data_IF_374171621264
#
_entry.id   IF_374171621264
#
_cell.length_a   1.000
_cell.length_b   1.000
_cell.length_c   1.000
_cell.angle_alpha   90.00
_cell.angle_beta   90.00
_cell.angle_gamma   90.00
#
_symmetry.space_group_name_H-M   'P 1'
#
loop_
_entity.id
_entity.type
_entity.pdbx_description
1 polymer ?
#
# COMPACT_ATOMS: atom_id res chain seq x y z
N UNK A 1 13.88 -8.68 -2.78
CA UNK A 1 12.71 -7.89 -4.01
C UNK A 1 11.83 -7.23 -3.54
N UNK A 2 11.18 -6.20 -4.62
CA UNK A 2 10.30 -5.17 -3.73
C UNK A 2 8.70 -6.06 -3.85
N UNK A 3 7.76 -5.95 -3.45
CA UNK A 3 6.62 -6.52 -2.95
C UNK A 3 6.02 -5.28 -4.72
N UNK A 4 5.70 -6.60 -5.97
CA UNK A 4 4.72 -5.96 -6.33
C UNK A 4 3.63 -6.64 -6.88
N UNK A 5 2.31 -5.55 -7.41
CA UNK A 5 1.34 -6.15 -7.75
C UNK A 5 0.71 -5.33 -9.11
N UNK A 6 0.35 -6.30 -10.07
CA UNK A 6 0.06 -6.68 -11.16
C UNK A 6 -1.83 -6.02 -11.04
N UNK A 7 -2.23 -4.44 -11.23
CA UNK A 7 -3.58 -4.38 -11.44
C UNK A 7 -4.39 -4.67 -12.66
N UNK A 8 -5.54 -5.04 -12.28
CA UNK A 8 -6.89 -5.53 -13.83
C UNK A 8 -6.49 -4.96 -14.55
N UNK A 9 -5.93 -3.98 -15.24
CA UNK A 9 -5.01 -3.66 -16.39
C UNK A 9 -4.11 -3.89 -16.63
N UNK A 10 -3.66 -4.55 -16.07
CA UNK A 10 -1.88 -5.00 -16.21
C UNK A 10 -0.83 -4.92 -16.32
N UNK A 11 -1.35 -2.85 -15.90
CA UNK A 11 -0.42 -2.35 -15.66
C UNK A 11 0.54 -2.60 -13.74
N UNK A 12 1.75 -3.08 -13.62
CA UNK A 12 2.33 -3.48 -12.05
C UNK A 12 2.83 -2.35 -11.41
N UNK A 13 2.54 -2.40 -10.20
CA UNK A 13 2.95 -1.23 -9.17
C UNK A 13 3.71 -2.28 -8.31
N UNK A 14 4.95 -1.38 -7.93
CA UNK A 14 5.80 -1.86 -6.64
C UNK A 14 5.01 -0.93 -5.33
N UNK A 15 4.80 -1.84 -3.97
CA UNK A 15 4.52 -0.99 -3.05
C UNK A 15 5.57 -0.35 -1.92
N UNK A 16 5.82 1.12 -1.57
CA UNK A 16 6.32 1.43 -1.09
C UNK A 16 5.72 2.12 0.21
N UNK A 17 6.75 2.24 1.32
CA UNK A 17 6.31 3.10 2.83
C UNK A 17 7.33 4.15 2.53
N UNK A 18 6.90 5.33 3.41
CA UNK A 18 6.92 6.82 3.93
C UNK A 18 6.32 6.93 4.94
N UNK A 19 7.60 6.95 6.23
CA UNK A 19 7.28 7.39 7.39
C UNK A 19 7.11 9.24 7.49
N UNK A 20 6.62 9.21 7.88
CA UNK A 20 6.36 10.76 8.65
C UNK A 20 5.39 11.00 10.20
N UNK A 21 6.11 12.08 10.91
CA UNK A 21 5.65 12.85 12.08
C UNK A 21 4.24 13.61 11.16
N UNK A 22 3.18 12.64 12.16
CA UNK A 22 1.91 13.88 12.27
C UNK A 22 2.02 14.94 13.18
N UNK A 23 1.07 15.92 13.01
CA UNK A 23 1.09 16.91 13.95
C UNK A 23 0.79 16.80 15.36
N UNK A 24 0.08 15.61 15.70
CA UNK A 24 -0.08 14.80 16.83
C UNK A 24 1.39 14.44 17.75
N UNK A 25 2.52 14.96 17.09
CA UNK A 25 3.66 14.03 17.15
C UNK A 25 3.91 12.39 17.34
N UNK A 26 3.18 11.72 17.02
CA UNK A 26 2.84 10.43 15.88
C UNK A 26 3.63 10.39 14.97
N UNK A 27 4.43 9.20 14.87
CA UNK A 27 4.97 8.48 13.36
C UNK A 27 3.76 7.81 12.95
N UNK A 28 3.85 8.25 11.52
CA UNK A 28 3.19 7.09 10.61
C UNK A 28 3.39 6.76 9.38
N UNK A 29 3.28 5.53 9.35
CA UNK A 29 4.03 5.10 7.88
C UNK A 29 2.84 5.26 6.86
N UNK A 30 3.18 5.94 5.59
CA UNK A 30 2.35 5.58 4.55
C UNK A 30 2.79 4.81 3.55
N UNK A 31 1.50 3.63 3.19
CA UNK A 31 1.69 2.59 2.36
C UNK A 31 1.66 3.31 1.03
N UNK A 32 1.95 3.33 -0.03
CA UNK A 32 1.73 3.44 -1.47
C UNK A 32 2.16 2.72 -2.53
N UNK A 33 1.76 2.70 -3.43
CA UNK A 33 1.95 1.79 -4.55
C UNK A 33 2.56 3.07 -5.93
N UNK A 34 3.92 2.58 -6.57
CA UNK A 34 4.68 3.03 -7.16
C UNK A 34 4.29 2.38 -8.77
N UNK A 35 5.01 3.28 -9.83
CA UNK A 35 5.62 2.41 -11.29
C UNK A 35 6.68 1.69 -11.47
N UNK A 36 7.37 1.92 -10.80
CA UNK A 36 8.69 1.97 -10.23
C UNK A 36 8.83 1.59 -8.79
N UNK A 37 10.28 0.66 -8.65
CA UNK A 37 10.74 0.19 -7.64
C UNK A 37 11.85 1.60 -7.00
N UNK A 38 11.48 1.66 -5.93
CA UNK A 38 12.87 2.88 -5.63
C UNK A 38 13.07 3.01 -4.16
N UNK A 39 13.79 4.16 -3.83
CA UNK A 39 13.87 4.74 -2.48
C UNK A 39 12.42 4.44 -1.45
N UNK A 40 12.19 3.89 -0.22
CA UNK A 40 11.05 2.94 0.20
C UNK A 40 10.29 1.93 -0.31
N UNK A 41 10.60 0.82 -1.18
CA UNK A 41 10.40 0.05 -1.68
C UNK A 41 10.44 -1.48 -0.33
N UNK A 42 9.35 -1.32 -0.64
CA UNK A 42 9.08 -3.06 0.92
C UNK A 42 9.41 -4.07 0.13
N UNK A 43 9.91 -5.42 0.47
CA UNK A 43 9.58 -6.46 -0.13
C UNK A 43 8.35 -6.97 0.14
N UNK A 44 7.67 -6.99 1.40
CA UNK A 44 6.39 -7.61 1.44
C UNK A 44 5.22 -6.73 2.25
N UNK A 45 4.09 -6.64 1.72
CA UNK A 45 2.77 -6.37 2.38
C UNK A 45 2.84 -6.82 4.06
N UNK A 46 2.84 -5.80 4.59
CA UNK A 46 2.92 -5.36 5.85
C UNK A 46 1.26 -6.24 6.88
N UNK A 47 1.39 -6.69 7.92
CA UNK A 47 0.69 -7.34 8.55
C UNK A 47 -0.86 -6.93 8.91
N UNK A 48 -2.11 -6.92 8.21
CA UNK A 48 -3.52 -6.94 9.07
C UNK A 48 -3.44 -5.64 7.42
N UNK A 49 -3.02 -5.84 6.63
CA UNK A 49 -3.18 -5.16 4.99
C UNK A 49 -3.70 -6.16 4.01
N UNK A 50 -4.52 -5.50 3.17
CA UNK A 50 -4.89 -5.79 1.91
C UNK A 50 -4.64 -4.83 0.50
N UNK A 51 -4.24 -5.69 -0.08
CA UNK A 51 -4.51 -4.92 -1.45
C UNK A 51 -5.28 -4.88 -2.28
N UNK A 52 -6.52 -3.61 -2.49
CA UNK A 52 -7.38 -3.15 -3.02
C UNK A 52 -7.45 -2.58 -5.00
N UNK A 53 -7.89 -2.46 -5.19
CA UNK A 53 -7.47 -1.94 -6.51
C UNK A 53 -8.76 -0.58 -6.49
N UNK A 54 -8.70 0.63 -6.94
CA UNK A 54 -9.84 1.65 -7.01
C UNK A 54 -10.42 1.55 -8.33
N UNK A 55 -11.76 1.33 -8.43
CA UNK A 55 -12.72 0.63 -9.44
C UNK A 55 -12.56 1.95 -10.41
N UNK A 56 -12.29 3.41 -9.92
CA UNK A 56 -12.24 4.61 -11.04
C UNK A 56 -10.64 4.57 -11.69
N UNK A 57 -9.67 4.71 -11.12
CA UNK A 57 -8.37 4.64 -11.71
C UNK A 57 -7.23 3.16 -12.02
N UNK A 58 -7.65 2.11 -11.17
CA UNK A 58 -6.90 1.05 -11.45
C UNK A 58 -6.17 0.91 -10.59
N UNK A 59 -5.81 2.31 -9.42
CA UNK A 59 -4.59 2.04 -9.11
C UNK A 59 -4.48 0.84 -7.81
N UNK A 60 -3.67 0.33 -7.41
CA UNK A 60 -3.50 -0.80 -6.06
C UNK A 60 -3.19 0.50 -4.89
N UNK A 61 -3.75 -0.03 -4.06
CA UNK A 61 -4.17 0.70 -2.67
C UNK A 61 -4.20 -0.45 -1.27
N UNK A 62 -3.82 0.34 -0.08
CA UNK A 62 -3.35 -0.95 1.10
C UNK A 62 -4.86 -0.35 1.52
N UNK A 63 -5.44 -1.12 2.10
CA UNK A 63 -6.43 -1.40 3.11
C UNK A 63 -6.65 -1.78 4.17
N UNK A 64 -6.55 -1.08 5.19
CA UNK A 64 -6.37 -2.25 6.82
C UNK A 64 -7.90 -3.34 6.67
N UNK A 65 -6.88 -4.52 6.79
CA UNK A 65 -8.25 -5.52 7.20
C UNK A 65 -8.90 -5.20 8.43
N UNK A 66 -10.44 -5.46 7.83
CA UNK A 66 -11.09 -5.19 9.47
C UNK A 66 -11.39 -5.96 10.39
N UNK A 67 -10.67 -5.27 11.27
CA UNK A 67 -10.67 -6.46 13.27
C UNK A 67 -11.82 -6.47 13.29
N UNK A 68 -12.72 -5.81 12.84
CA UNK A 68 -14.51 -6.04 13.50
C UNK A 68 -15.15 -7.10 12.42
N UNK A 69 -15.58 -8.33 12.85
CA UNK A 69 -16.21 -9.33 12.47
C UNK A 69 -17.81 -9.17 12.43
N UNK A 70 -18.51 -8.29 12.54
CA UNK A 70 -19.69 -8.26 12.60
C UNK A 70 -19.91 -6.53 12.05
N UNK A 71 -20.15 -6.83 10.65
CA UNK A 71 -21.02 -5.67 9.59
C UNK A 71 -22.19 -6.32 8.91
#
# INVERSE_FOLDING_TARGET
MAFSHKNSRGTEYYLHVRSRIVASGKQVDLYFFAKKPGAGAVAELPDGYKVIESERTGLPILKKKSKFPWG
#
